data_IF_826961611633
#
_entry.id   IF_826961611633
#
_cell.length_a   1.000
_cell.length_b   1.000
_cell.length_c   1.000
_cell.angle_alpha   90.00
_cell.angle_beta   90.00
_cell.angle_gamma   90.00
#
_symmetry.space_group_name_H-M   'P 1'
#
loop_
_entity.id
_entity.type
_entity.pdbx_description
1 polymer ?
#
# COMPACT_ATOMS: atom_id res chain seq x y z
N UNK A 1 -4.64 8.13 -75.65
CA UNK A 1 -4.46 6.62 -75.29
C UNK A 1 -4.04 6.59 -73.88
N UNK A 2 -5.10 6.36 -72.93
CA UNK A 2 -4.85 5.90 -71.62
C UNK A 2 -3.86 4.22 -71.63
N UNK A 3 -2.95 4.77 -70.77
CA UNK A 3 -2.32 3.59 -69.90
C UNK A 3 -1.88 4.22 -68.12
N UNK A 4 -3.08 3.42 -67.62
CA UNK A 4 -2.77 3.05 -66.06
C UNK A 4 -2.21 2.09 -65.90
N UNK A 5 -0.53 3.05 -64.78
CA UNK A 5 0.25 2.02 -64.47
C UNK A 5 -0.19 1.60 -62.63
N UNK A 6 -0.57 0.64 -63.01
CA UNK A 6 -0.87 -0.36 -61.65
C UNK A 6 -0.64 -0.40 -60.55
N UNK A 7 -0.92 0.00 -59.32
CA UNK A 7 -0.13 -0.34 -57.94
C UNK A 7 -0.47 -1.42 -57.71
N UNK A 8 0.48 -2.16 -57.75
CA UNK A 8 1.13 -3.40 -57.24
C UNK A 8 1.29 -3.28 -55.82
N UNK A 9 0.02 -4.11 -54.98
CA UNK A 9 -0.03 -4.43 -53.26
C UNK A 9 1.20 -5.37 -53.30
N UNK A 10 2.51 -4.57 -52.97
CA UNK A 10 3.57 -6.06 -53.13
C UNK A 10 3.53 -6.23 -51.23
N UNK A 11 2.63 -7.95 -51.70
CA UNK A 11 2.88 -8.56 -50.25
C UNK A 11 3.89 -9.21 -49.85
N UNK A 12 4.38 -8.52 -48.84
CA UNK A 12 6.15 -9.26 -48.57
C UNK A 12 5.76 -10.28 -48.13
N UNK A 13 6.34 -11.49 -48.69
CA UNK A 13 6.28 -12.60 -47.85
C UNK A 13 7.79 -12.66 -47.71
N UNK A 14 8.60 -11.51 -46.62
CA UNK A 14 9.74 -12.17 -45.65
C UNK A 14 9.20 -12.19 -44.54
N UNK A 15 9.05 -13.75 -44.59
CA UNK A 15 8.90 -14.82 -43.27
C UNK A 15 10.01 -14.83 -42.19
N UNK A 16 10.92 -13.37 -42.20
CA UNK A 16 11.58 -13.66 -41.01
C UNK A 16 11.66 -11.60 -40.18
N UNK A 17 11.21 -11.72 -39.32
CA UNK A 17 10.72 -10.41 -38.32
C UNK A 17 12.16 -10.21 -38.57
N UNK A 18 12.36 -8.68 -39.28
CA UNK A 18 13.56 -8.31 -39.06
C UNK A 18 13.06 -7.35 -37.95
N UNK A 19 13.62 -7.28 -36.80
CA UNK A 19 13.55 -6.28 -35.94
C UNK A 19 14.45 -4.89 -35.84
N UNK A 20 13.65 -3.98 -36.74
CA UNK A 20 14.58 -2.85 -36.85
C UNK A 20 14.53 -2.38 -35.74
N UNK A 21 16.07 -2.44 -35.05
CA UNK A 21 16.82 -1.91 -33.45
C UNK A 21 15.86 -1.20 -32.83
N UNK A 22 15.61 0.33 -33.78
CA UNK A 22 15.43 1.51 -33.73
C UNK A 22 14.03 1.44 -32.97
N UNK A 23 12.73 0.46 -33.82
CA UNK A 23 11.68 0.75 -34.04
C UNK A 23 11.43 -0.16 -32.51
N UNK A 24 11.96 -0.84 -31.69
CA UNK A 24 11.95 -1.83 -30.89
C UNK A 24 12.42 -0.55 -29.60
N UNK A 25 13.71 0.02 -30.01
CA UNK A 25 13.88 0.57 -28.84
C UNK A 25 13.04 1.78 -28.39
N UNK A 26 12.66 2.45 -29.33
CA UNK A 26 11.40 3.30 -29.69
C UNK A 26 10.24 3.02 -28.74
N UNK A 27 9.77 1.86 -29.42
CA UNK A 27 8.35 1.79 -28.37
C UNK A 27 8.71 1.28 -27.17
N UNK A 28 10.38 0.56 -26.72
CA UNK A 28 10.41 0.05 -25.26
C UNK A 28 10.73 1.45 -24.31
N UNK A 29 11.01 2.82 -25.07
CA UNK A 29 11.30 3.60 -24.68
C UNK A 29 9.16 4.72 -24.32
N UNK A 30 8.81 4.28 -25.43
CA UNK A 30 7.58 4.75 -25.14
C UNK A 30 6.31 3.96 -23.86
N UNK A 31 6.74 2.54 -24.25
CA UNK A 31 6.13 2.24 -22.72
C UNK A 31 6.60 2.15 -21.24
N UNK A 32 7.80 2.04 -21.27
CA UNK A 32 8.74 3.07 -19.79
C UNK A 32 8.31 4.10 -19.58
N UNK A 33 7.68 5.13 -20.50
CA UNK A 33 7.11 6.48 -20.06
C UNK A 33 5.27 6.15 -19.67
N UNK A 34 5.01 5.43 -20.75
CA UNK A 34 3.48 5.42 -20.18
C UNK A 34 3.16 4.69 -18.53
N UNK A 35 4.19 3.37 -18.62
CA UNK A 35 4.19 2.78 -16.81
C UNK A 35 4.84 4.03 -16.56
N UNK A 36 5.81 5.26 -16.25
CA UNK A 36 5.71 6.12 -15.24
C UNK A 36 4.59 6.74 -15.35
N UNK A 37 4.02 7.46 -16.21
CA UNK A 37 2.89 8.37 -16.02
C UNK A 37 1.63 7.32 -15.44
N UNK A 38 1.30 6.49 -15.24
CA UNK A 38 -0.20 5.52 -14.98
C UNK A 38 0.60 5.42 -13.77
N UNK A 39 1.85 4.99 -13.36
CA UNK A 39 1.90 5.26 -12.10
C UNK A 39 1.73 6.30 -11.29
N UNK A 40 2.42 7.35 -12.03
CA UNK A 40 1.88 8.57 -11.42
C UNK A 40 0.72 9.03 -11.19
N UNK A 41 -0.14 8.71 -12.17
CA UNK A 41 -2.04 8.88 -12.40
C UNK A 41 -2.41 8.03 -10.91
N UNK A 42 -2.17 6.72 -10.91
CA UNK A 42 -2.77 5.86 -9.85
C UNK A 42 -1.94 6.40 -8.49
N UNK A 43 -1.37 7.28 -8.63
CA UNK A 43 -0.51 7.71 -7.01
C UNK A 43 -1.70 9.29 -6.65
N UNK A 44 -2.05 9.34 -7.97
CA UNK A 44 -2.53 11.08 -7.80
C UNK A 44 -4.49 10.94 -7.83
N UNK A 45 -4.77 9.33 -8.24
CA UNK A 45 -6.25 9.30 -7.95
C UNK A 45 -6.94 8.52 -6.32
N UNK A 46 -5.95 9.01 -5.69
CA UNK A 46 -6.33 8.57 -4.32
C UNK A 46 -7.55 9.51 -4.01
N UNK A 47 -8.90 8.66 -3.96
CA UNK A 47 -10.25 9.33 -3.95
C UNK A 47 -10.30 10.57 -2.77
N UNK A 48 -11.76 10.65 -3.12
CA UNK A 48 -11.91 11.93 -2.16
C UNK A 48 -11.44 11.91 -0.57
N UNK A 49 -11.40 12.94 -0.38
CA UNK A 49 -10.71 13.10 1.56
C UNK A 49 -11.75 12.54 2.01
N UNK A 50 -11.24 11.11 2.93
CA UNK A 50 -12.55 10.78 3.26
C UNK A 50 -12.21 11.17 4.72
N UNK A 51 -13.23 11.95 5.40
CA UNK A 51 -13.31 12.41 6.80
C UNK A 51 -13.24 11.58 7.65
N UNK A 52 -12.08 11.10 8.03
CA UNK A 52 -11.88 10.00 9.50
C UNK A 52 -12.54 10.99 10.38
N UNK A 53 -13.53 10.07 11.47
CA UNK A 53 -13.85 10.07 12.74
C UNK A 53 -12.71 10.72 13.50
N UNK A 54 -13.09 11.70 14.51
CA UNK A 54 -12.09 12.40 15.20
C UNK A 54 -11.78 11.36 15.95
N UNK A 55 -10.87 11.45 16.87
CA UNK A 55 -10.20 10.16 17.67
C UNK A 55 -11.05 10.20 19.48
N UNK A 56 -11.69 9.42 19.55
CA UNK A 56 -12.42 8.79 20.60
C UNK A 56 -11.37 8.10 21.61
N UNK A 57 -11.59 8.53 22.78
CA UNK A 57 -10.86 7.92 23.90
C UNK A 57 -11.18 6.23 23.97
N UNK A 58 -10.11 5.59 24.46
CA UNK A 58 -10.51 4.01 24.45
C UNK A 58 -11.30 3.82 25.51
N UNK A 59 -12.16 2.98 24.95
CA UNK A 59 -13.28 2.22 26.41
C UNK A 59 -12.82 1.16 26.78
N UNK A 60 -11.28 0.52 26.25
CA UNK A 60 -10.72 -0.89 26.79
C UNK A 60 -9.85 -0.81 27.52
N UNK A 61 -9.76 -1.32 28.66
CA UNK A 61 -8.13 -1.12 28.94
C UNK A 61 -7.09 -2.40 28.05
N UNK A 62 -5.94 -2.30 28.20
CA UNK A 62 -5.28 -3.04 27.87
C UNK A 62 -4.36 -3.62 28.25
N UNK A 63 -4.37 -4.95 28.41
CA UNK A 63 -3.33 -6.07 29.73
C UNK A 63 -2.62 -6.59 29.24
N UNK A 64 -1.26 -5.72 29.60
CA UNK A 64 -0.22 -5.83 29.35
C UNK A 64 0.57 -6.37 30.51
N UNK A 65 -0.26 -7.40 31.80
CA UNK A 65 -0.02 -7.84 32.74
C UNK A 65 -0.10 -9.56 32.29
N UNK A 66 -0.70 -9.82 31.62
CA UNK A 66 -0.80 -11.34 31.27
C UNK A 66 -0.27 -12.00 31.16
N UNK A 67 0.83 -11.51 30.70
CA UNK A 67 2.47 -12.30 30.11
C UNK A 67 3.14 -12.44 30.63
N UNK A 68 3.50 -11.43 31.93
CA UNK A 68 4.53 -11.35 32.94
C UNK A 68 4.90 -12.82 33.61
N UNK A 69 6.45 -12.94 33.24
CA UNK A 69 6.53 -13.97 34.14
C UNK A 69 6.09 -15.36 33.90
N UNK A 70 5.81 -15.86 32.27
CA UNK A 70 5.66 -16.63 31.51
C UNK A 70 6.66 -17.10 30.61
N UNK A 71 7.14 -18.34 30.47
CA UNK A 71 8.31 -18.27 29.96
C UNK A 71 7.97 -19.39 28.42
N UNK A 72 7.69 -18.81 27.05
CA UNK A 72 7.48 -19.52 25.56
C UNK A 72 8.46 -19.55 25.11
N UNK A 73 8.40 -21.28 24.61
CA UNK A 73 9.13 -21.08 23.52
C UNK A 73 8.80 -20.76 22.28
N UNK A 74 9.55 -20.07 21.38
CA UNK A 74 9.23 -19.39 19.97
C UNK A 74 9.83 -20.57 18.57
N UNK A 75 9.15 -21.19 18.08
CA UNK A 75 9.46 -21.26 16.63
C UNK A 75 9.54 -21.21 15.52
N UNK A 76 10.88 -20.89 14.94
CA UNK A 76 10.67 -20.23 13.88
C UNK A 76 9.54 -19.81 12.42
N UNK A 77 8.73 -21.05 12.44
CA UNK A 77 7.85 -21.49 11.73
C UNK A 77 6.70 -20.78 12.44
N UNK A 78 6.07 -20.37 13.59
CA UNK A 78 4.95 -20.28 14.31
C UNK A 78 4.27 -19.26 13.44
N UNK A 79 3.02 -19.18 13.61
CA UNK A 79 2.45 -17.71 13.29
C UNK A 79 2.88 -16.63 13.91
N UNK A 80 2.48 -15.01 13.32
CA UNK A 80 3.00 -14.04 14.02
C UNK A 80 2.38 -14.09 15.63
N UNK A 81 1.49 -14.30 15.89
CA UNK A 81 0.79 -14.45 17.39
C UNK A 81 1.23 -14.73 18.39
N UNK A 82 2.14 -16.05 18.58
CA UNK A 82 2.46 -16.35 19.56
C UNK A 82 4.36 -15.92 19.99
N UNK A 83 4.61 -15.17 18.49
CA UNK A 83 6.31 -14.80 18.95
C UNK A 83 6.41 -13.91 20.14
N UNK A 84 7.63 -13.88 20.54
CA UNK A 84 7.73 -12.95 21.65
C UNK A 84 7.82 -11.42 21.42
N UNK A 85 6.18 -11.23 22.11
CA UNK A 85 6.35 -9.71 22.04
C UNK A 85 4.72 -8.83 21.98
N UNK A 86 4.31 -8.16 21.98
CA UNK A 86 2.90 -7.93 21.73
C UNK A 86 2.42 -7.70 20.44
N UNK A 87 1.71 -8.48 19.93
CA UNK A 87 0.60 -8.55 18.70
C UNK A 87 -0.81 -7.42 18.37
N UNK A 88 0.21 -6.67 17.57
CA UNK A 88 -1.04 -5.66 17.07
C UNK A 88 -2.28 -6.09 15.91
N UNK A 89 -3.03 -6.35 15.75
CA UNK A 89 -4.18 -7.17 14.52
C UNK A 89 -4.29 -6.57 13.47
N UNK A 90 -4.71 -5.17 13.52
CA UNK A 90 -4.27 -3.85 12.61
C UNK A 90 -3.48 -3.43 11.86
N UNK A 91 -2.26 -4.04 12.37
CA UNK A 91 -0.70 -3.73 11.81
C UNK A 91 0.01 -4.97 11.49
N UNK A 92 -0.60 -6.17 11.79
CA UNK A 92 0.10 -7.54 11.63
C UNK A 92 1.82 -7.39 11.87
N UNK A 93 2.02 -6.72 13.42
CA UNK A 93 3.55 -6.38 13.55
C UNK A 93 2.97 -7.03 15.22
N UNK A 94 4.58 -7.62 14.96
CA UNK A 94 5.20 -7.60 16.89
C UNK A 94 5.97 -6.49 17.34
N UNK A 95 5.78 -5.95 18.54
CA UNK A 95 6.51 -5.30 18.84
C UNK A 95 6.88 -5.68 20.43
N UNK A 96 8.59 -5.80 20.50
CA UNK A 96 9.14 -6.32 21.89
C UNK A 96 8.96 -5.61 23.41
N UNK A 97 8.21 -4.12 22.73
CA UNK A 97 8.30 -3.74 24.23
C UNK A 97 7.08 -3.08 24.78
N UNK A 98 6.46 -3.03 25.84
CA UNK A 98 5.05 -2.42 26.27
C UNK A 98 4.97 -0.79 26.08
N UNK A 99 6.38 -0.19 26.26
CA UNK A 99 6.15 1.28 25.75
C UNK A 99 5.97 1.43 24.14
N UNK A 100 6.73 0.49 23.80
CA UNK A 100 6.49 0.61 22.03
C UNK A 100 5.22 0.03 21.24
N UNK A 101 4.53 -0.74 21.88
CA UNK A 101 3.32 -1.01 21.67
C UNK A 101 2.17 -0.37 22.16
N UNK A 102 1.95 0.28 23.26
CA UNK A 102 1.59 1.91 23.71
C UNK A 102 1.60 2.89 22.36
N UNK A 103 2.14 3.22 22.44
CA UNK A 103 3.08 4.36 20.87
C UNK A 103 2.26 4.00 19.97
N UNK A 104 3.14 2.36 19.20
CA UNK A 104 2.45 1.95 17.88
C UNK A 104 0.96 2.03 17.66
N UNK A 105 0.44 1.79 18.96
CA UNK A 105 -1.16 1.62 18.61
C UNK A 105 -1.98 3.26 18.88
N UNK A 106 -1.06 4.09 19.74
CA UNK A 106 -1.43 5.62 19.54
C UNK A 106 -0.81 6.35 18.25
N UNK A 107 0.13 5.73 17.62
CA UNK A 107 0.54 5.89 16.17
C UNK A 107 -0.40 6.52 15.01
N UNK A 108 0.02 7.39 14.44
CA UNK A 108 -0.63 8.36 13.11
C UNK A 108 -0.77 6.88 12.20
N UNK A 109 0.00 5.76 12.37
CA UNK A 109 -0.19 4.57 11.19
C UNK A 109 -1.64 3.55 11.29
N UNK A 110 -1.33 3.33 12.94
CA UNK A 110 -2.66 2.62 13.46
C UNK A 110 -3.46 3.45 13.51
N UNK A 111 -4.00 4.41 14.06
CA UNK A 111 -5.18 5.21 13.92
C UNK A 111 -6.06 5.53 12.72
N UNK A 112 -4.94 5.63 11.43
CA UNK A 112 -5.45 5.62 9.75
C UNK A 112 -6.05 4.61 9.38
N UNK A 113 -5.37 3.14 9.83
CA UNK A 113 -5.55 1.79 9.46
C UNK A 113 -7.51 1.86 10.14
N UNK A 114 -7.63 2.11 11.24
CA UNK A 114 -8.82 2.01 11.96
C UNK A 114 -9.75 3.29 11.43
N UNK A 115 -9.30 4.31 10.60
CA UNK A 115 -10.31 5.11 9.98
C UNK A 115 -10.20 5.96 10.99
N UNK A 116 -9.41 6.62 11.74
CA UNK A 116 -9.77 7.94 12.28
C UNK A 116 -8.71 8.97 12.24
N UNK A 117 -9.15 9.84 12.67
CA UNK A 117 -7.80 11.46 12.10
C UNK A 117 -7.09 11.47 14.07
N UNK A 118 -6.05 11.67 13.98
CA UNK A 118 -5.68 12.73 15.22
C UNK A 118 -6.33 13.55 15.93
N UNK A 119 -7.14 14.54 15.37
CA UNK A 119 -7.76 15.49 15.18
C UNK A 119 -8.80 15.18 16.37
N UNK A 120 -8.75 15.60 17.80
CA UNK A 120 -9.64 15.52 18.93
C UNK A 120 -10.60 16.72 18.60
N UNK A 121 -11.92 16.22 19.30
CA UNK A 121 -13.05 17.13 19.55
C UNK A 121 -12.91 18.23 20.80
N UNK A 122 -13.05 19.91 20.49
CA UNK A 122 -13.45 20.70 21.57
C UNK A 122 -14.09 20.15 22.39
N UNK A 123 -13.48 20.14 23.92
CA UNK A 123 -14.66 20.07 24.73
C UNK A 123 -14.96 21.29 25.18
N UNK A 124 -16.29 21.19 25.27
CA UNK A 124 -17.50 22.10 26.05
C UNK A 124 -17.27 22.25 28.27
N UNK A 125 -17.81 23.32 27.93
CA UNK A 125 -18.44 23.26 30.00
C UNK A 125 -19.23 22.14 30.23
N UNK A 126 -20.25 21.45 29.01
CA UNK A 126 -21.34 20.48 29.28
C UNK A 126 -20.43 18.93 29.25
N UNK A 127 -19.41 18.62 29.22
CA UNK A 127 -18.61 17.62 29.08
C UNK A 127 -17.22 17.17 29.90
N UNK A 128 -17.04 17.61 30.94
CA UNK A 128 -16.56 17.73 32.47
C UNK A 128 -17.68 17.09 33.53
#
# INVERSE_FOLDING_TARGET
>A
MAQTSNNAVAVDNTFRRKFDREEEFLERAREREQKETEARFKSKSKGPPVQRKPLKHRDFEVDLESRLGKTQVVTPIAPLSPQAGYYCSVCECVVKDSANYLDHINGKKHQRALGMSMLVEWVSLQQI
#
